data_IF_515455036016
#
_entry.id   IF_515455036016
#
_cell.length_a   1.000
_cell.length_b   1.000
_cell.length_c   1.000
_cell.angle_alpha   90.00
_cell.angle_beta   90.00
_cell.angle_gamma   90.00
#
_symmetry.space_group_name_H-M   'P 1'
#
loop_
_entity.id
_entity.type
_entity.pdbx_description
1 polymer ?
#
# COMPACT_ATOMS: atom_id res chain seq x y z
N UNK A 1 -4.49 19.48 12.89
CA UNK A 1 -5.67 18.82 13.59
C UNK A 1 -6.84 20.12 13.17
N UNK A 2 -7.43 19.82 12.03
CA UNK A 2 -8.15 21.01 11.40
C UNK A 2 -9.31 20.03 10.25
N UNK A 3 -10.31 20.78 9.96
CA UNK A 3 -11.21 19.80 9.29
C UNK A 3 -10.77 19.44 7.54
N UNK A 4 -10.10 20.06 7.26
CA UNK A 4 -8.62 19.25 5.86
C UNK A 4 -8.28 18.77 6.57
N UNK A 5 -7.07 18.66 7.50
CA UNK A 5 -6.32 17.42 7.50
C UNK A 5 -7.04 16.39 7.89
N UNK A 6 -8.50 16.20 8.66
CA UNK A 6 -9.06 15.67 9.73
C UNK A 6 -9.51 14.33 8.63
N UNK A 7 -10.50 14.83 7.66
CA UNK A 7 -11.45 14.48 6.91
C UNK A 7 -11.58 14.49 5.04
N UNK A 8 -10.34 15.80 4.81
CA UNK A 8 -10.32 15.81 3.29
C UNK A 8 -8.91 15.32 2.70
N UNK A 9 -7.64 15.55 3.27
CA UNK A 9 -6.26 15.46 3.36
C UNK A 9 -6.37 13.56 2.92
N UNK A 10 -6.79 12.90 4.27
CA UNK A 10 -6.46 11.59 4.16
C UNK A 10 -6.87 10.65 3.15
N UNK A 11 -7.86 10.97 2.27
CA UNK A 11 -8.82 10.61 0.96
C UNK A 11 -7.88 11.32 -0.41
N UNK A 12 -7.10 12.44 -0.07
CA UNK A 12 -6.46 12.88 -1.11
C UNK A 12 -5.21 11.76 -1.18
N UNK A 13 -4.40 11.78 -0.32
CA UNK A 13 -3.13 10.99 -0.09
C UNK A 13 -3.71 9.75 -0.51
N UNK A 14 -5.00 9.00 -0.27
CA UNK A 14 -5.00 7.65 -0.48
C UNK A 14 -5.48 6.87 -2.14
N UNK A 15 -6.54 7.83 -2.75
CA UNK A 15 -6.30 8.08 -4.24
C UNK A 15 -5.05 8.60 -4.75
N UNK A 16 -4.50 9.46 -4.23
CA UNK A 16 -2.97 9.86 -5.08
C UNK A 16 -1.93 8.42 -5.01
N UNK A 17 -2.30 7.79 -4.05
CA UNK A 17 -1.23 6.55 -3.54
C UNK A 17 -1.54 5.28 -4.52
N UNK A 18 -3.05 5.69 -5.00
CA UNK A 18 -3.78 4.34 -5.17
C UNK A 18 -3.60 4.82 -7.02
N UNK A 19 -2.50 5.85 -7.32
CA UNK A 19 -3.05 6.30 -9.02
C UNK A 19 -2.31 4.94 -9.79
N UNK A 20 -2.72 5.14 -10.96
CA UNK A 20 -2.44 3.61 -11.80
C UNK A 20 -1.06 4.02 -11.93
N UNK A 21 -0.28 4.92 -12.22
CA UNK A 21 1.59 4.64 -12.47
C UNK A 21 2.17 4.35 -11.14
N UNK A 22 1.61 4.34 -9.63
CA UNK A 22 2.47 3.53 -8.63
C UNK A 22 1.76 2.64 -8.43
N UNK A 23 0.53 2.09 -8.53
CA UNK A 23 -0.02 0.82 -8.67
C UNK A 23 0.48 -0.22 -9.86
N UNK A 24 1.01 0.05 -11.16
CA UNK A 24 2.45 -0.10 -11.83
C UNK A 24 3.37 -0.78 -11.69
N UNK A 25 3.75 0.34 -10.70
CA UNK A 25 4.83 0.15 -10.16
C UNK A 25 4.81 -1.10 -8.96
N UNK A 26 4.49 -1.27 -8.04
CA UNK A 26 3.84 -2.16 -7.17
C UNK A 26 3.89 -3.49 -7.39
N UNK A 27 2.91 -3.86 -8.65
CA UNK A 27 2.95 -4.83 -9.35
C UNK A 27 4.28 -5.67 -9.76
N UNK A 28 5.28 -5.12 -10.50
CA UNK A 28 6.59 -4.86 -10.58
C UNK A 28 6.99 -5.73 -9.13
N UNK A 29 7.35 -4.94 -8.28
CA UNK A 29 8.22 -4.70 -7.14
C UNK A 29 7.56 -5.71 -6.10
N UNK A 30 6.43 -5.54 -5.27
CA UNK A 30 5.75 -5.95 -4.74
C UNK A 30 5.84 -8.04 -4.44
N UNK A 31 5.42 -8.52 -5.75
CA UNK A 31 5.78 -9.67 -5.82
C UNK A 31 7.08 -10.41 -5.54
N UNK A 32 8.09 -9.78 -5.72
CA UNK A 32 9.29 -10.16 -5.29
C UNK A 32 9.69 -10.21 -3.79
N UNK A 33 9.21 -9.69 -3.17
CA UNK A 33 9.24 -10.36 -1.53
C UNK A 33 9.20 -11.58 -1.19
N UNK A 34 9.69 -11.90 0.13
CA UNK A 34 9.53 -13.37 -0.09
C UNK A 34 9.95 -13.43 1.48
N UNK A 35 9.41 -14.76 2.51
CA UNK A 35 9.68 -14.69 3.27
C UNK A 35 8.75 -13.88 4.50
N UNK A 36 9.08 -13.53 5.73
CA UNK A 36 8.68 -12.64 6.91
C UNK A 36 8.29 -11.23 6.33
N UNK A 37 7.08 -10.76 6.42
CA UNK A 37 6.66 -9.52 5.79
C UNK A 37 6.36 -8.54 7.15
N UNK A 38 6.90 -7.47 7.04
CA UNK A 38 6.22 -6.62 7.93
C UNK A 38 6.00 -4.79 7.03
N UNK A 39 4.03 -4.23 7.11
CA UNK A 39 4.40 -3.63 6.32
C UNK A 39 4.17 -2.06 7.53
N UNK A 40 5.23 -1.38 7.57
CA UNK A 40 5.34 -0.06 8.12
C UNK A 40 4.60 0.68 7.80
N UNK A 41 3.27 1.62 8.42
CA UNK A 41 2.61 2.71 8.07
C UNK A 41 1.89 2.15 6.85
N UNK A 42 1.26 0.84 7.71
CA UNK A 42 0.33 0.28 5.85
C UNK A 42 -0.72 1.09 5.28
N UNK A 43 -1.34 2.39 6.31
CA UNK A 43 -2.25 3.12 5.95
C UNK A 43 -3.68 2.47 5.29
N UNK A 44 -3.81 2.75 4.27
CA UNK A 44 -5.37 1.28 3.61
C UNK A 44 -4.67 0.16 2.86
N UNK A 45 -3.30 -0.20 2.69
CA UNK A 45 -3.00 -2.01 2.27
C UNK A 45 -3.25 -1.75 1.74
N UNK A 46 -2.69 -0.77 0.60
CA UNK A 46 -2.79 -0.72 -1.22
C UNK A 46 -1.27 -1.85 -2.05
N UNK A 47 -0.39 -1.94 -0.90
CA UNK A 47 0.27 -3.25 -1.23
C UNK A 47 -0.01 -4.49 -1.44
N UNK A 48 -1.15 -4.77 -0.81
CA UNK A 48 -1.08 -6.23 0.12
C UNK A 48 -2.33 -6.77 -1.08
N UNK A 49 -2.81 -6.49 -2.06
CA UNK A 49 -3.05 -7.21 -3.74
C UNK A 49 -2.12 -7.99 -4.41
N UNK A 50 -0.99 -7.46 -4.43
CA UNK A 50 0.41 -7.31 -5.11
C UNK A 50 1.30 -8.49 -4.48
N UNK A 51 1.52 -8.60 -3.24
CA UNK A 51 2.02 -9.87 -2.74
C UNK A 51 1.98 -11.42 -3.35
N UNK A 52 2.40 -12.15 -3.70
CA UNK A 52 2.58 -13.40 -3.68
C UNK A 52 2.18 -14.14 -2.57
N UNK A 53 1.54 -14.78 -2.10
CA UNK A 53 0.80 -15.00 -1.13
C UNK A 53 1.48 -16.55 -0.48
N UNK A 54 1.91 -17.11 -1.87
CA UNK A 54 2.35 -18.72 -1.67
C UNK A 54 4.17 -18.02 -1.11
N UNK A 55 4.47 -16.92 -1.09
CA UNK A 55 5.98 -16.63 -0.77
C UNK A 55 6.18 -15.83 0.21
N UNK A 56 5.01 -15.35 1.04
CA UNK A 56 5.12 -14.47 2.27
C UNK A 56 4.58 -14.91 3.28
N UNK A 57 4.82 -14.67 4.20
CA UNK A 57 3.96 -14.96 5.82
C UNK A 57 4.18 -13.74 6.56
N UNK A 58 2.72 -12.75 6.48
CA UNK A 58 2.35 -11.50 7.51
C UNK A 58 2.87 -11.85 8.75
N UNK A 59 3.09 -10.71 9.22
CA UNK A 59 3.28 -10.56 10.75
C UNK A 59 2.56 -9.35 11.16
#
# INVERSE_FOLDING_TARGET
>A
MGFYSDRILPHCIDKGCAAKPISRQREKVVPQAEGRILEVGMGSGLNIPFYAAEKVEFV
#
